data_IF_287092715316
#
_entry.id   IF_287092715316
#
_cell.length_a   1.000
_cell.length_b   1.000
_cell.length_c   1.000
_cell.angle_alpha   90.00
_cell.angle_beta   90.00
_cell.angle_gamma   90.00
#
_symmetry.space_group_name_H-M   'P 1'
#
loop_
_entity.id
_entity.type
_entity.pdbx_description
1 polymer ?
#
# COMPACT_ATOMS: atom_id res chain seq x y z
N UNK A 1 -3.27 21.98 19.46
CA UNK A 1 -2.41 22.17 18.71
C UNK A 1 -2.02 21.35 17.76
N UNK A 2 -2.73 20.87 16.56
CA UNK A 2 -2.94 19.52 15.41
C UNK A 2 -1.34 19.81 14.29
N UNK A 3 -0.38 19.35 14.94
CA UNK A 3 0.80 19.54 14.56
C UNK A 3 0.35 18.85 12.81
N UNK A 4 1.18 19.99 11.82
CA UNK A 4 0.42 19.47 10.33
C UNK A 4 2.04 18.73 10.43
N UNK A 5 1.92 17.39 9.87
CA UNK A 5 2.69 16.13 9.12
C UNK A 5 2.80 16.56 8.33
N UNK A 6 3.74 17.42 8.02
CA UNK A 6 4.60 17.69 5.82
C UNK A 6 4.68 15.70 6.04
N UNK A 7 4.15 15.07 5.17
CA UNK A 7 4.84 13.94 4.72
C UNK A 7 4.70 14.30 3.09
N UNK A 8 5.94 13.76 2.16
CA UNK A 8 5.66 13.48 0.80
C UNK A 8 6.29 12.08 0.38
N UNK A 9 5.37 11.77 -1.14
CA UNK A 9 5.48 10.65 -1.39
C UNK A 9 6.51 10.88 -2.83
N UNK A 10 7.61 10.01 -2.85
CA UNK A 10 8.55 10.13 -3.66
C UNK A 10 8.54 8.80 -5.14
N UNK A 11 8.48 9.29 -6.01
CA UNK A 11 8.20 8.00 -7.13
C UNK A 11 9.33 7.84 -7.96
N UNK A 12 10.11 6.66 -8.10
CA UNK A 12 10.72 6.92 -9.37
C UNK A 12 10.61 6.13 -10.23
N UNK A 13 11.19 6.49 -11.12
CA UNK A 13 10.71 5.85 -12.78
C UNK A 13 11.54 5.12 -13.28
N UNK A 14 11.34 3.47 -13.28
CA UNK A 14 12.17 2.40 -13.95
C UNK A 14 12.05 2.40 -15.91
N UNK A 15 13.22 3.07 -15.68
CA UNK A 15 13.54 3.29 -17.17
C UNK A 15 13.51 1.68 -17.77
N UNK A 16 12.69 0.98 -18.26
CA UNK A 16 12.46 -0.74 -18.83
C UNK A 16 14.27 -0.82 -19.16
N UNK A 17 15.11 -1.41 -18.15
CA UNK A 17 15.97 -2.34 -18.60
C UNK A 17 15.89 -3.59 -19.44
N UNK A 18 16.33 -3.57 -20.45
CA UNK A 18 16.17 -5.08 -21.35
C UNK A 18 16.36 -6.21 -20.56
N UNK A 19 15.62 -7.13 -20.01
CA UNK A 19 15.69 -8.42 -19.40
C UNK A 19 16.84 -9.04 -20.28
N UNK A 20 18.03 -9.78 -19.82
CA UNK A 20 18.70 -10.88 -20.57
C UNK A 20 18.90 -11.56 -19.66
N UNK A 21 18.22 -12.73 -19.80
CA UNK A 21 18.61 -14.24 -18.87
C UNK A 21 19.69 -14.81 -17.87
N UNK A 22 19.56 -14.89 -16.83
CA UNK A 22 20.00 -15.88 -16.00
C UNK A 22 21.22 -16.75 -16.05
N UNK A 23 22.33 -16.73 -15.08
CA UNK A 23 23.29 -17.71 -14.92
C UNK A 23 23.03 -17.39 -12.98
N UNK A 24 22.66 -19.22 -12.36
CA UNK A 24 22.88 -19.54 -11.25
C UNK A 24 24.83 -19.19 -10.97
N UNK A 25 24.58 -19.14 -9.48
CA UNK A 25 25.65 -20.07 -8.36
C UNK A 25 26.33 -19.49 -7.35
N UNK A 26 26.27 -19.52 -6.64
CA UNK A 26 27.36 -19.91 -5.21
C UNK A 26 27.49 -18.27 -4.41
N UNK A 27 26.87 -18.36 -2.93
CA UNK A 27 27.27 -17.66 -1.95
C UNK A 27 28.75 -17.37 -1.55
N UNK A 28 29.41 -16.36 -1.88
CA UNK A 28 30.53 -16.04 -1.06
C UNK A 28 30.62 -14.30 -1.07
N UNK A 29 30.84 -13.90 0.16
CA UNK A 29 30.63 -12.46 0.49
C UNK A 29 31.12 -11.23 -0.19
N UNK A 30 30.68 -10.13 -0.30
CA UNK A 30 31.29 -9.28 -1.12
C UNK A 30 30.84 -7.99 -0.24
N UNK A 31 31.88 -7.54 0.10
CA UNK A 31 32.40 -6.20 0.77
C UNK A 31 32.11 -4.99 -0.50
N UNK A 32 30.69 -4.42 -0.56
CA UNK A 32 30.59 -3.07 -1.98
C UNK A 32 31.35 -2.12 -1.93
N UNK A 33 32.82 -2.68 -1.96
CA UNK A 33 33.78 -0.96 -2.50
C UNK A 33 33.06 -0.85 -3.71
N UNK A 34 32.53 0.04 -3.97
CA UNK A 34 32.04 0.78 -5.40
C UNK A 34 33.43 1.71 -5.33
N UNK A 35 33.65 1.21 -7.20
CA UNK A 35 35.01 1.68 -6.95
C UNK A 35 34.74 3.14 -7.98
N UNK A 36 34.37 3.87 -7.30
CA UNK A 36 34.09 5.50 -8.08
C UNK A 36 33.88 6.40 -7.06
N UNK A 37 34.46 7.42 -6.55
CA UNK A 37 34.67 7.97 -5.17
C UNK A 37 32.94 8.61 -5.55
N UNK A 38 32.83 8.58 -3.91
CA UNK A 38 32.18 10.19 -3.67
C UNK A 38 30.44 10.80 -4.29
N UNK A 39 29.83 9.56 -4.12
CA UNK A 39 28.61 10.10 -4.24
C UNK A 39 27.68 8.99 -2.83
N UNK A 40 27.32 9.27 -1.81
CA UNK A 40 26.16 8.26 -1.36
C UNK A 40 25.25 8.33 -2.37
N UNK A 41 24.82 6.73 -2.03
CA UNK A 41 23.66 6.79 -3.16
C UNK A 41 22.39 7.32 -3.00
N UNK A 42 21.35 8.20 -3.23
CA UNK A 42 20.16 9.47 -3.35
C UNK A 42 19.57 8.06 -1.93
N UNK A 43 19.52 6.77 -2.30
CA UNK A 43 18.69 6.28 -1.43
C UNK A 43 19.25 5.88 0.02
N UNK A 44 20.69 5.80 0.10
CA UNK A 44 21.62 5.27 1.24
C UNK A 44 21.40 6.57 2.11
N UNK A 45 21.28 7.82 1.64
CA UNK A 45 21.51 9.43 2.21
C UNK A 45 20.21 9.26 2.94
N UNK A 46 19.11 9.42 2.26
CA UNK A 46 17.72 8.96 3.01
C UNK A 46 17.35 8.68 3.81
N UNK A 47 17.98 6.73 4.09
CA UNK A 47 17.71 6.40 4.61
C UNK A 47 18.35 6.67 6.33
N UNK A 48 19.64 7.25 6.11
CA UNK A 48 20.39 7.19 6.78
C UNK A 48 20.06 8.66 7.91
N UNK A 49 18.83 9.76 7.11
CA UNK A 49 18.75 10.86 7.89
C UNK A 49 17.08 10.50 9.27
N UNK A 50 16.98 9.56 8.90
CA UNK A 50 15.52 8.86 9.56
C UNK A 50 14.30 9.72 9.16
N UNK A 51 13.98 9.86 7.93
CA UNK A 51 13.22 11.04 7.66
C UNK A 51 12.21 9.82 6.65
N UNK A 52 12.41 8.86 6.66
CA UNK A 52 11.67 7.62 5.75
C UNK A 52 10.69 7.28 6.78
N UNK A 53 9.87 7.37 5.90
CA UNK A 53 8.75 6.04 6.74
C UNK A 53 7.80 4.88 6.36
N UNK A 54 8.17 4.71 5.22
CA UNK A 54 7.28 3.56 4.04
C UNK A 54 8.23 3.28 2.96
N UNK A 55 8.37 2.21 2.31
CA UNK A 55 9.14 2.08 1.11
C UNK A 55 8.01 1.09 0.35
N UNK A 56 7.35 1.51 -0.81
CA UNK A 56 6.79 1.17 -1.86
C UNK A 56 7.62 0.61 -2.72
N UNK A 57 7.18 -0.70 -3.41
CA UNK A 57 7.98 -2.21 -4.37
C UNK A 57 6.88 -2.15 -5.08
N UNK A 58 6.22 -2.87 -5.06
CA UNK A 58 5.04 -3.45 -5.72
C UNK A 58 4.16 -3.03 -6.71
N UNK A 59 3.45 -1.66 -6.67
CA UNK A 59 2.82 -0.95 -8.10
C UNK A 59 3.80 -0.13 -8.16
N UNK A 60 4.43 0.53 -7.17
CA UNK A 60 5.24 1.36 -7.56
C UNK A 60 6.43 1.52 -7.23
N UNK A 61 7.44 2.02 -7.43
CA UNK A 61 9.04 2.06 -6.76
C UNK A 61 8.70 3.38 -6.05
N UNK A 62 8.96 3.42 -4.78
CA UNK A 62 9.12 4.88 -3.99
C UNK A 62 9.37 4.85 -2.52
N UNK A 63 8.72 5.95 -1.75
CA UNK A 63 9.01 6.02 -0.18
C UNK A 63 8.26 6.93 -0.22
N UNK A 64 7.57 6.98 1.14
CA UNK A 64 6.95 8.28 1.98
C UNK A 64 8.02 8.99 2.93
N UNK A 65 8.34 10.15 3.27
CA UNK A 65 9.31 11.08 4.09
C UNK A 65 8.72 12.06 4.63
N UNK A 66 9.00 12.32 5.78
CA UNK A 66 8.81 13.40 6.58
C UNK A 66 10.06 14.43 5.74
N UNK A 67 9.77 15.64 5.32
CA UNK A 67 10.48 16.61 4.43
C UNK A 67 10.30 18.09 4.60
N UNK A 68 11.04 18.85 5.07
CA UNK A 68 10.96 20.08 5.35
C UNK A 68 10.66 20.48 3.41
N UNK A 69 10.05 21.57 3.03
CA UNK A 69 10.06 22.24 1.88
C UNK A 69 11.29 22.13 0.66
N UNK A 70 12.28 23.13 1.44
CA UNK A 70 13.73 22.87 0.62
C UNK A 70 14.12 21.43 0.49
N UNK A 71 14.10 20.21 1.42
CA UNK A 71 14.05 19.34 1.06
C UNK A 71 13.80 18.32 -0.43
N UNK A 72 12.29 18.50 -0.11
CA UNK A 72 11.11 18.55 -1.14
C UNK A 72 11.80 18.53 -2.43
N UNK A 73 12.17 20.13 -2.24
CA UNK A 73 12.72 20.41 -3.81
C UNK A 73 13.85 20.12 -4.25
N UNK A 74 14.72 19.74 -3.25
CA UNK A 74 15.96 19.33 -3.28
C UNK A 74 15.92 18.08 -4.51
N UNK A 75 14.76 17.02 -3.25
CA UNK A 75 14.69 15.75 -4.04
C UNK A 75 14.00 15.85 -5.63
N UNK A 76 13.00 16.44 -5.76
CA UNK A 76 12.27 16.66 -6.82
C UNK A 76 13.27 17.00 -8.25
N UNK A 77 14.09 17.70 -7.66
CA UNK A 77 15.35 17.80 -8.95
C UNK A 77 16.46 17.25 -9.15
N UNK A 78 16.44 15.46 -8.62
CA UNK A 78 17.29 14.66 -8.93
C UNK A 78 16.41 13.87 -10.14
N UNK A 79 17.79 13.41 -10.49
CA UNK A 79 17.83 12.18 -11.73
C UNK A 79 16.50 11.38 -11.74
N UNK A 80 15.53 10.43 -11.98
CA UNK A 80 15.25 9.09 -11.72
C UNK A 80 13.72 9.41 -10.79
N UNK A 81 13.99 10.64 -10.11
CA UNK A 81 12.32 11.26 -9.54
C UNK A 81 11.31 11.25 -10.74
N UNK A 82 10.55 11.05 -10.24
CA UNK A 82 9.28 11.08 -11.33
C UNK A 82 7.99 12.34 -10.89
N UNK A 83 8.29 11.79 -9.09
CA UNK A 83 6.93 12.73 -8.74
C UNK A 83 7.14 12.95 -7.43
N UNK A 84 7.39 14.51 -6.73
CA UNK A 84 7.19 14.56 -5.45
C UNK A 84 5.57 14.96 -4.66
N UNK A 85 4.82 14.28 -3.93
CA UNK A 85 3.79 14.71 -3.72
C UNK A 85 3.12 14.61 -2.16
N UNK A 86 2.28 15.88 -2.02
CA UNK A 86 2.30 15.96 -0.75
C UNK A 86 1.47 15.25 -0.15
N UNK A 87 1.90 14.89 1.06
CA UNK A 87 0.41 14.10 2.05
C UNK A 87 -0.96 15.13 2.00
N UNK A 88 -1.98 14.49 1.52
CA UNK A 88 -3.41 15.27 1.62
C UNK A 88 -4.12 14.05 2.67
N UNK A 89 -4.57 14.84 4.05
CA UNK A 89 -5.45 14.35 5.06
C UNK A 89 -7.03 13.90 4.15
N UNK A 90 -7.11 12.63 3.90
CA UNK A 90 -8.80 12.37 3.55
C UNK A 90 -9.61 12.43 4.44
N UNK A 91 -10.77 12.91 4.49
CA UNK A 91 -11.91 12.68 5.54
C UNK A 91 -12.96 11.75 4.71
N UNK A 92 -13.47 10.85 5.95
CA UNK A 92 -14.75 10.27 5.45
C UNK A 92 -15.94 10.49 4.67
N UNK A 93 -16.53 10.42 3.68
CA UNK A 93 -17.63 10.67 2.71
C UNK A 93 -19.14 10.23 3.05
N UNK A 94 -19.17 9.20 3.69
CA UNK A 94 -20.49 8.39 4.03
C UNK A 94 -20.58 7.74 4.95
N UNK A 95 -22.07 7.28 5.85
CA UNK A 95 -22.50 6.08 6.63
C UNK A 95 -23.20 5.28 6.53
N UNK A 96 -23.55 5.06 5.45
CA UNK A 96 -25.08 4.42 5.33
C UNK A 96 -25.08 3.59 3.69
N UNK A 97 -24.31 2.62 3.10
CA UNK A 97 -23.50 2.53 2.28
C UNK A 97 -24.71 1.23 1.22
N UNK A 98 -25.55 0.67 2.33
CA UNK A 98 -26.40 -0.58 2.06
C UNK A 98 -27.19 -0.38 1.61
N UNK A 99 -28.15 0.52 2.48
CA UNK A 99 -29.52 1.46 1.53
C UNK A 99 -29.23 2.44 0.55
N UNK A 100 -28.07 3.20 0.36
CA UNK A 100 -28.08 3.53 -0.98
C UNK A 100 -27.80 2.64 -1.98
N UNK A 101 -27.61 1.49 -1.94
CA UNK A 101 -27.26 0.21 -2.86
C UNK A 101 -28.41 -0.69 -2.68
N UNK A 102 -29.88 -0.32 -1.92
CA UNK A 102 -30.66 -1.12 -1.83
C UNK A 102 -31.05 -2.68 -1.64
N UNK A 103 -29.70 -2.94 -1.36
CA UNK A 103 -28.89 -4.15 -1.10
C UNK A 103 -29.94 -4.52 0.59
N UNK A 104 -31.15 -4.87 0.06
CA UNK A 104 -32.08 -5.89 1.15
C UNK A 104 -31.55 -7.58 1.33
N UNK A 105 -31.63 -7.92 2.18
CA UNK A 105 -31.84 -9.53 2.66
C UNK A 105 -33.30 -10.06 2.47
N UNK A 106 -34.02 -9.36 2.81
CA UNK A 106 -35.53 -10.03 2.35
C UNK A 106 -35.21 -10.26 1.22
N UNK A 107 -34.88 -10.01 0.03
CA UNK A 107 -35.23 -10.37 -1.89
C UNK A 107 -34.75 -11.61 -1.92
N UNK A 108 -36.21 -12.59 -2.03
CA UNK A 108 -35.52 -13.99 -2.28
C UNK A 108 -35.26 -14.15 -4.27
N UNK A 109 -35.17 -13.01 -4.74
CA UNK A 109 -34.71 -12.48 -6.20
C UNK A 109 -33.44 -11.61 -6.32
N UNK A 110 -33.08 -10.95 -5.17
CA UNK A 110 -32.10 -10.10 -5.54
C UNK A 110 -30.53 -10.30 -6.06
N UNK A 111 -30.51 -8.68 -6.25
CA UNK A 111 -28.56 -8.92 -6.61
C UNK A 111 -28.03 -9.98 -5.27
N UNK A 112 -28.20 -9.72 -4.05
CA UNK A 112 -27.30 -10.51 -3.39
C UNK A 112 -27.34 -12.04 -3.21
N UNK A 113 -28.86 -12.42 -3.66
CA UNK A 113 -29.03 -14.05 -4.08
C UNK A 113 -28.60 -14.39 -5.44
N UNK A 114 -28.64 -13.66 -6.64
CA UNK A 114 -28.00 -14.02 -7.56
C UNK A 114 -26.28 -13.85 -8.03
N UNK A 115 -25.78 -13.37 -6.92
CA UNK A 115 -24.33 -13.25 -6.75
C UNK A 115 -23.98 -14.04 -5.42
N UNK A 116 -24.53 -15.59 -5.60
CA UNK A 116 -24.44 -16.07 -4.05
C UNK A 116 -24.00 -15.65 -2.59
N UNK A 117 -24.23 -14.28 -2.64
CA UNK A 117 -23.95 -13.86 -1.44
C UNK A 117 -22.44 -13.05 -1.64
N UNK A 118 -22.01 -13.34 -2.60
CA UNK A 118 -20.71 -12.77 -2.76
C UNK A 118 -19.83 -14.11 -2.49
N UNK A 119 -20.44 -15.44 -1.99
CA UNK A 119 -19.32 -16.40 -1.93
C UNK A 119 -17.80 -16.50 -3.04
N UNK A 120 -16.80 -16.48 -2.24
CA UNK A 120 -15.26 -16.85 -2.98
C UNK A 120 -15.05 -15.42 -3.45
N UNK A 121 -15.68 -14.46 -2.94
CA UNK A 121 -15.14 -12.98 -3.38
C UNK A 121 -14.24 -12.37 -1.80
N UNK A 122 -13.18 -11.50 -1.86
CA UNK A 122 -12.55 -10.94 -1.32
C UNK A 122 -12.72 -9.53 -1.58
N UNK A 123 -13.48 -8.83 -0.33
CA UNK A 123 -13.66 -7.15 -1.23
C UNK A 123 -12.92 -6.55 0.29
N UNK A 124 -11.85 -5.69 -0.64
CA UNK A 124 -10.83 -5.17 0.47
C UNK A 124 -12.03 -3.48 0.70
N UNK A 125 -12.12 -3.33 2.01
CA UNK A 125 -12.56 -2.03 2.74
C UNK A 125 -11.67 -1.10 3.04
N UNK A 126 -11.20 -0.37 2.61
CA UNK A 126 -10.27 0.98 3.75
C UNK A 126 -11.16 1.82 4.25
N UNK A 127 -11.12 1.85 5.52
CA UNK A 127 -11.60 2.88 6.23
C UNK A 127 -11.22 2.97 7.50
N UNK A 128 -12.10 3.50 8.58
CA UNK A 128 -11.39 3.69 9.97
C UNK A 128 -11.47 2.56 10.85
N UNK A 129 -11.95 0.92 10.28
CA UNK A 129 -12.02 -0.06 10.92
C UNK A 129 -13.38 -0.71 10.81
N UNK A 130 -13.35 -2.11 11.84
CA UNK A 130 -14.63 -2.50 12.10
C UNK A 130 -14.93 -2.66 13.67
N UNK A 131 -15.78 -3.43 13.99
CA UNK A 131 -16.65 -3.53 15.15
C UNK A 131 -16.66 -5.32 14.80
N UNK A 132 -15.45 -6.36 15.39
CA UNK A 132 -15.84 -7.46 14.73
C UNK A 132 -16.57 -8.05 15.85
N UNK A 133 -16.65 -8.16 17.02
CA UNK A 133 -17.58 -8.43 17.83
C UNK A 133 -19.16 -8.23 17.75
N UNK A 134 -19.60 -7.71 16.62
CA UNK A 134 -21.04 -7.21 16.31
C UNK A 134 -21.40 -8.67 15.86
N UNK A 135 -22.66 -8.71 16.12
CA UNK A 135 -23.66 -10.39 15.64
C UNK A 135 -23.40 -9.99 14.22
N UNK A 136 -23.69 -8.80 12.97
CA UNK A 136 -23.34 -9.08 11.97
C UNK A 136 -21.81 -9.34 11.04
N UNK A 137 -21.02 -9.66 11.99
CA UNK A 137 -19.43 -10.58 11.56
C UNK A 137 -19.57 -12.15 11.81
N UNK A 138 -20.58 -12.71 12.46
CA UNK A 138 -20.70 -13.94 12.67
C UNK A 138 -20.14 -14.57 11.51
N UNK A 139 -19.63 -16.11 11.61
CA UNK A 139 -19.03 -16.43 10.45
C UNK A 139 -19.25 -18.30 10.63
N UNK A 140 -20.14 -18.05 11.35
CA UNK A 140 -20.51 -19.62 12.51
C UNK A 140 -21.21 -20.45 10.79
N UNK A 141 -22.11 -19.72 10.35
CA UNK A 141 -22.47 -20.67 8.63
C UNK A 141 -21.51 -20.46 7.55
N UNK A 142 -20.67 -19.50 7.50
CA UNK A 142 -19.43 -19.76 6.59
C UNK A 142 -18.86 -20.55 6.75
N UNK A 143 -18.56 -21.06 4.78
CA UNK A 143 -17.75 -21.99 4.66
C UNK A 143 -16.32 -21.54 4.53
N UNK A 144 -15.47 -22.45 4.80
CA UNK A 144 -13.86 -22.13 4.48
C UNK A 144 -13.65 -20.57 3.34
N UNK A 145 -13.38 -19.85 3.95
CA UNK A 145 -12.32 -18.89 3.17
C UNK A 145 -11.74 -18.90 2.03
N UNK A 146 -11.09 -18.12 1.03
CA UNK A 146 -10.53 -18.55 -0.56
C UNK A 146 -9.25 -18.64 -0.21
N UNK A 147 -9.08 -20.19 -0.86
CA UNK A 147 -7.64 -20.69 -0.88
C UNK A 147 -6.70 -19.71 -1.32
N UNK A 148 -6.77 -18.90 -1.85
CA UNK A 148 -6.20 -18.13 -2.89
C UNK A 148 -5.62 -16.47 -2.35
N UNK A 149 -6.30 -16.61 -0.79
CA UNK A 149 -6.14 -15.30 0.32
C UNK A 149 -4.67 -15.62 1.15
N UNK A 150 -4.02 -14.78 1.03
CA UNK A 150 -2.75 -14.59 2.05
C UNK A 150 -2.79 -14.00 3.39
N UNK A 151 -3.80 -13.18 3.40
CA UNK A 151 -3.76 -12.29 4.74
C UNK A 151 -4.38 -13.18 5.52
N UNK A 152 -4.41 -12.41 6.77
CA UNK A 152 -5.31 -13.22 8.06
C UNK A 152 -6.36 -13.14 8.53
N UNK A 153 -7.17 -13.98 8.87
CA UNK A 153 -8.40 -14.69 8.96
C UNK A 153 -8.47 -13.80 10.55
N UNK A 154 -9.24 -13.05 11.12
CA UNK A 154 -9.70 -12.99 12.38
C UNK A 154 -11.06 -13.76 12.88
N UNK A 155 -11.10 -14.88 13.07
CA UNK A 155 -12.02 -15.41 13.44
C UNK A 155 -12.38 -14.95 15.19
N UNK A 156 -13.85 -14.89 15.79
CA UNK A 156 -14.14 -13.95 16.43
C UNK A 156 -15.42 -14.57 17.88
#
# INVERSE_FOLDING_TARGET
MSRIKILWFVLFGVKKVPWFGSKSSSSKGLGLLSPTGLFPSPIGFWLAVGSVIHTYETIFHGFSAKLSTSEAQKIESLSGIVAVIHEQVRHVHTTRSSEFLGLKTSDSAGLLKGSDFGSNLVIRVIDTGIWPERKSFNDCELGPGPTKWKGQYVSL
#
